data_IF_022633725762
#
_entry.id   IF_022633725762
#
_cell.length_a   1.000
_cell.length_b   1.000
_cell.length_c   1.000
_cell.angle_alpha   90.00
_cell.angle_beta   90.00
_cell.angle_gamma   90.00
#
_symmetry.space_group_name_H-M   'P 1'
#
loop_
_entity.id
_entity.type
_entity.pdbx_description
1 polymer ?
#
# COMPACT_ATOMS: atom_id res chain seq x y z
N UNK A 1 27.98 12.57 -1.90
CA UNK A 1 26.34 12.32 -2.07
C UNK A 1 25.74 11.17 -1.19
N UNK A 2 24.59 11.32 0.00
CA UNK A 2 24.19 10.47 0.59
C UNK A 2 23.23 9.59 -0.31
N UNK A 3 23.20 8.67 0.05
CA UNK A 3 22.23 7.28 -0.02
C UNK A 3 20.69 7.76 0.86
N UNK A 4 19.48 8.35 0.36
CA UNK A 4 18.35 8.33 0.48
C UNK A 4 17.27 7.77 0.46
N UNK A 5 16.33 7.12 1.98
CA UNK A 5 15.49 6.35 1.72
C UNK A 5 14.34 6.96 2.26
N UNK A 6 13.46 7.00 0.95
CA UNK A 6 12.19 7.87 1.39
C UNK A 6 10.98 6.90 1.98
N UNK A 7 10.69 7.48 3.37
CA UNK A 7 9.62 6.72 4.32
C UNK A 7 7.99 7.39 4.46
N UNK A 8 7.14 6.62 4.82
CA UNK A 8 5.88 7.70 5.33
C UNK A 8 6.02 7.14 6.59
N UNK A 9 5.32 8.60 7.57
CA UNK A 9 5.11 8.36 8.75
C UNK A 9 3.51 8.45 8.52
N UNK A 10 2.63 8.39 10.19
CA UNK A 10 1.12 8.10 10.10
C UNK A 10 0.38 9.40 9.44
N UNK A 11 -0.52 9.21 9.14
CA UNK A 11 -1.52 10.45 8.53
C UNK A 11 -1.80 10.67 9.87
N UNK A 12 -2.73 12.10 9.43
CA UNK A 12 -3.27 13.15 11.04
C UNK A 12 -4.22 12.02 11.45
N UNK A 13 -5.25 11.22 10.95
CA UNK A 13 -5.90 10.44 11.65
C UNK A 13 -5.15 9.14 12.36
N UNK A 14 -4.07 9.30 12.74
CA UNK A 14 -2.94 8.30 13.17
C UNK A 14 -2.91 6.62 12.03
N UNK A 15 -3.49 6.73 11.27
CA UNK A 15 -3.43 5.77 10.62
C UNK A 15 -2.66 5.30 9.44
N UNK A 16 -1.95 4.00 9.15
CA UNK A 16 -0.01 3.96 8.20
C UNK A 16 -0.93 2.75 7.22
N UNK A 17 -0.28 3.09 6.24
CA UNK A 17 -0.23 1.54 5.29
C UNK A 17 0.97 0.99 5.35
N UNK A 18 1.13 -0.46 5.79
CA UNK A 18 2.27 -1.02 5.69
C UNK A 18 2.38 -1.52 4.23
N UNK A 19 2.15 -1.05 3.07
CA UNK A 19 2.49 -1.61 2.05
C UNK A 19 3.45 -0.12 1.25
N UNK A 20 3.38 1.14 2.03
CA UNK A 20 4.57 2.15 1.66
C UNK A 20 6.32 1.70 2.09
N UNK A 21 5.91 0.63 3.20
CA UNK A 21 7.29 0.45 3.90
C UNK A 21 7.59 -1.04 2.79
N UNK A 22 6.45 -1.33 2.27
CA UNK A 22 7.03 -2.74 1.52
C UNK A 22 7.82 -1.56 -0.13
N UNK A 23 7.04 -0.53 -0.09
CA UNK A 23 7.68 0.10 -1.55
C UNK A 23 9.17 0.56 -0.91
N UNK A 24 9.57 1.10 0.38
CA UNK A 24 10.86 1.42 1.05
C UNK A 24 11.74 0.23 0.95
N UNK A 25 11.28 -0.93 1.22
CA UNK A 25 11.98 -2.16 0.63
C UNK A 25 12.60 -2.38 -0.60
N UNK A 26 11.38 -2.05 -1.60
CA UNK A 26 11.90 -2.32 -2.79
C UNK A 26 12.90 -1.57 -3.38
N UNK A 27 12.87 -0.30 -3.02
CA UNK A 27 13.86 1.01 -3.26
C UNK A 27 15.49 0.74 -2.12
N UNK A 28 15.20 0.18 -1.31
CA UNK A 28 16.38 -0.23 -0.52
C UNK A 28 17.15 -1.05 -0.93
N UNK A 29 16.65 -2.22 -1.35
CA UNK A 29 17.43 -2.95 -2.03
C UNK A 29 18.50 -3.01 -3.14
N UNK A 30 18.40 -1.35 -3.92
CA UNK A 30 19.40 -1.02 -4.49
C UNK A 30 20.53 -0.46 -4.24
N UNK A 31 20.58 0.10 -2.92
CA UNK A 31 21.59 1.18 -2.40
C UNK A 31 22.48 -0.16 -1.17
N UNK A 32 23.59 0.11 -1.48
CA UNK A 32 24.47 -0.55 -0.74
C UNK A 32 24.34 -0.04 1.29
N UNK A 33 24.30 0.74 1.50
CA UNK A 33 23.69 1.13 2.68
C UNK A 33 22.63 2.14 2.38
N UNK A 34 22.14 2.79 3.36
CA UNK A 34 21.07 3.72 3.61
C UNK A 34 21.77 5.06 4.33
N UNK A 35 21.91 6.45 4.34
CA UNK A 35 22.25 7.35 4.94
C UNK A 35 21.62 7.99 5.28
N UNK A 36 20.48 8.17 5.19
CA UNK A 36 19.71 8.94 5.77
C UNK A 36 17.32 8.78 5.26
N UNK A 37 17.19 8.76 6.44
CA UNK A 37 15.32 8.21 5.81
C UNK A 37 15.10 9.81 5.96
N UNK A 38 14.28 10.16 4.83
CA UNK A 38 13.19 11.20 4.45
C UNK A 38 12.01 10.91 4.46
N UNK A 39 11.24 11.54 5.08
CA UNK A 39 9.37 11.45 5.20
C UNK A 39 8.88 12.06 3.56
N UNK A 40 7.83 11.20 3.19
CA UNK A 40 7.53 11.66 1.80
C UNK A 40 6.67 13.22 2.01
N UNK A 41 5.82 12.81 2.97
CA UNK A 41 5.16 14.23 2.78
C UNK A 41 5.69 15.34 3.85
N UNK A 42 6.58 15.40 4.37
CA UNK A 42 7.16 16.51 5.80
C UNK A 42 8.40 17.14 5.17
N UNK A 43 9.05 16.14 4.91
CA UNK A 43 10.89 16.25 4.71
C UNK A 43 11.28 16.76 3.31
N UNK A 44 10.63 15.93 2.22
CA UNK A 44 10.80 15.84 0.83
C UNK A 44 11.11 17.77 0.31
N UNK A 45 10.62 18.48 0.43
CA UNK A 45 10.28 19.91 -0.09
C UNK A 45 11.47 20.81 0.64
N UNK A 46 11.69 20.21 1.85
CA UNK A 46 12.33 21.48 3.10
C UNK A 46 13.93 21.02 3.18
N UNK A 47 13.86 19.95 2.68
CA UNK A 47 15.18 19.32 2.74
C UNK A 47 16.23 20.48 2.66
N UNK A 48 17.31 20.57 3.43
CA UNK A 48 18.72 21.34 3.66
C UNK A 48 20.22 20.77 3.32
N UNK A 49 20.01 19.44 3.51
CA UNK A 49 21.19 18.95 3.94
C UNK A 49 22.26 18.64 2.60
N UNK A 50 23.22 17.38 2.79
CA UNK A 50 23.88 17.28 1.93
C UNK A 50 23.03 16.70 0.92
N UNK A 51 23.65 16.76 -0.52
CA UNK A 51 22.92 16.56 -1.51
C UNK A 51 22.75 14.45 -1.62
N UNK A 52 21.50 14.50 -1.41
CA UNK A 52 21.06 13.00 -1.44
C UNK A 52 20.43 11.79 -3.27
N UNK A 53 20.81 11.46 -3.34
CA UNK A 53 20.25 10.24 -4.38
C UNK A 53 19.29 9.38 -4.13
N UNK A 54 18.00 9.39 -4.36
CA UNK A 54 16.99 8.99 -3.87
C UNK A 54 15.95 8.43 -5.13
N UNK A 55 16.06 6.70 -4.72
CA UNK A 55 14.87 6.32 -5.62
C UNK A 55 13.39 6.58 -5.03
N UNK A 56 12.41 7.65 -5.87
CA UNK A 56 11.18 7.93 -5.67
C UNK A 56 10.12 7.47 -6.66
N UNK A 57 9.60 6.25 -5.32
CA UNK A 57 8.51 5.46 -5.58
C UNK A 57 7.55 5.33 -5.07
N UNK A 58 6.39 5.08 -5.83
CA UNK A 58 4.74 4.68 -4.69
C UNK A 58 4.33 5.70 -5.43
N UNK A 59 2.84 6.05 -4.94
CA UNK A 59 1.81 7.03 -4.59
C UNK A 59 2.73 8.20 -3.71
N UNK A 60 2.19 9.23 -4.50
CA UNK A 60 2.14 10.82 -4.17
C UNK A 60 1.06 11.96 -4.02
N UNK A 61 0.52 12.23 -2.78
CA UNK A 61 1.34 12.46 -1.47
C UNK A 61 -0.16 12.25 -0.71
N UNK A 62 0.04 12.44 0.50
CA UNK A 62 -0.98 12.95 1.65
C UNK A 62 -0.99 14.00 1.71
N UNK A 63 0.47 14.97 1.71
CA UNK A 63 0.39 16.30 1.28
C UNK A 63 0.94 16.64 -0.18
N UNK A 64 0.35 16.50 -1.13
CA UNK A 64 0.98 16.95 -2.47
C UNK A 64 1.25 18.28 -2.49
N UNK A 65 0.80 18.85 -2.15
CA UNK A 65 1.67 20.64 -1.92
C UNK A 65 2.89 20.60 -1.52
N UNK A 66 3.48 19.78 -0.59
CA UNK A 66 4.87 19.55 -0.45
C UNK A 66 5.90 19.04 -1.22
N UNK A 67 5.28 18.96 -2.87
CA UNK A 67 5.68 18.01 -3.79
C UNK A 67 6.02 19.63 -4.75
N UNK A 68 7.30 19.89 -5.48
CA UNK A 68 8.39 19.18 -5.46
C UNK A 68 9.08 18.91 -4.79
N UNK A 69 10.08 17.88 -4.18
CA UNK A 69 10.92 17.96 -3.41
C UNK A 69 12.54 19.10 -3.55
N UNK A 70 12.95 19.05 -3.16
CA UNK A 70 14.39 20.03 -2.46
C UNK A 70 15.46 19.84 -3.35
N UNK A 71 15.76 20.80 -4.23
CA UNK A 71 17.27 20.51 -5.21
C UNK A 71 18.24 19.91 -4.61
N UNK A 72 18.47 19.41 -3.71
CA UNK A 72 19.91 18.57 -2.87
C UNK A 72 19.19 17.38 -3.01
N UNK A 73 17.69 16.89 -3.46
CA UNK A 73 17.28 15.68 -3.72
C UNK A 73 17.52 15.56 -5.12
N UNK A 74 18.56 14.52 -5.41
CA UNK A 74 19.04 13.42 -7.41
C UNK A 74 18.06 12.95 -7.07
N UNK A 75 17.29 12.74 -7.77
CA UNK A 75 15.68 11.64 -7.87
C UNK A 75 15.87 10.84 -8.53
N UNK A 76 15.90 9.07 -8.82
CA UNK A 76 15.35 8.37 -10.00
C UNK A 76 13.95 7.91 -9.25
N UNK A 77 13.01 8.73 -10.70
CA UNK A 77 11.52 8.60 -11.02
C UNK A 77 11.39 7.34 -11.32
N UNK A 78 10.84 6.15 -10.57
CA UNK A 78 10.24 5.00 -11.07
C UNK A 78 8.76 4.18 -10.16
N UNK A 79 8.10 3.87 -10.83
CA UNK A 79 7.10 3.20 -10.38
C UNK A 79 6.12 4.39 -9.78
N UNK A 80 6.30 5.70 -10.43
CA UNK A 80 5.76 6.46 -9.73
C UNK A 80 3.98 6.80 -10.04
N UNK A 81 3.36 7.00 -9.08
CA UNK A 81 1.95 7.33 -9.00
C UNK A 81 1.06 8.45 -8.97
N UNK A 82 0.27 9.12 -9.58
CA UNK A 82 -0.43 9.97 -9.36
C UNK A 82 -1.97 9.84 -8.79
N UNK A 83 -2.86 9.75 -8.17
CA UNK A 83 -3.77 9.12 -8.16
C UNK A 83 -4.94 10.75 -8.23
N UNK A 84 -6.09 10.73 -8.57
CA UNK A 84 -7.32 11.90 -8.56
C UNK A 84 -6.93 13.23 -7.70
N UNK A 85 -6.57 12.36 -6.31
CA UNK A 85 -6.64 13.53 -5.22
C UNK A 85 -5.08 14.19 -5.54
N UNK A 86 -4.13 14.12 -5.48
CA UNK A 86 -3.21 14.70 -5.96
C UNK A 86 -2.76 15.37 -6.98
N UNK A 87 -3.33 15.22 -8.36
CA UNK A 87 -3.30 15.82 -10.04
C UNK A 87 -3.45 17.36 -9.72
N UNK A 88 -4.45 17.90 -9.12
CA UNK A 88 -3.94 19.00 -9.51
C UNK A 88 -3.19 19.61 -9.10
N UNK A 89 -2.54 19.31 -7.31
CA UNK A 89 -1.10 19.67 -7.03
C UNK A 89 0.60 19.17 -8.03
N UNK A 90 0.02 18.00 -8.30
CA UNK A 90 1.34 17.54 -8.88
C UNK A 90 1.51 17.41 -10.05
N UNK A 91 0.07 18.13 -11.08
CA UNK A 91 0.20 18.85 -12.44
C UNK A 91 0.49 20.50 -12.12
N UNK A 92 1.11 21.18 -11.69
CA UNK A 92 1.20 22.47 -11.52
C UNK A 92 2.65 23.00 -11.46
N UNK A 93 3.32 23.87 -12.20
CA UNK A 93 4.09 24.38 -13.10
C UNK A 93 5.24 24.14 -12.57
N UNK A 94 5.64 23.87 -11.40
CA UNK A 94 6.62 23.86 -10.40
C UNK A 94 6.65 22.67 -10.60
N UNK A 95 6.23 21.55 -10.09
CA UNK A 95 6.57 20.29 -10.30
C UNK A 95 6.34 19.86 -12.03
N UNK A 96 5.69 20.20 -12.77
CA UNK A 96 5.97 20.02 -14.03
C UNK A 96 7.34 20.44 -14.93
N UNK A 97 7.87 21.43 -14.43
CA UNK A 97 9.15 21.61 -14.57
C UNK A 97 10.11 20.52 -13.66
N UNK A 98 9.55 20.23 -12.28
CA UNK A 98 10.68 19.28 -12.17
C UNK A 98 10.70 17.68 -12.64
N UNK A 99 9.44 17.29 -13.10
CA UNK A 99 9.45 16.40 -13.96
C UNK A 99 10.39 16.54 -15.19
N UNK A 100 10.22 17.43 -16.12
CA UNK A 100 11.01 17.82 -17.25
C UNK A 100 12.78 17.71 -16.90
N UNK A 101 12.52 18.48 -15.81
CA UNK A 101 14.25 18.48 -15.20
C UNK A 101 14.96 16.73 -14.93
N UNK A 102 13.92 16.04 -14.13
CA UNK A 102 14.19 14.62 -13.87
C UNK A 102 13.95 13.31 -15.06
N UNK A 103 13.42 13.80 -16.09
CA UNK A 103 12.76 12.38 -16.93
C UNK A 103 14.09 12.21 -17.62
N UNK A 104 13.49 10.88 -17.70
CA UNK A 104 12.75 9.78 -18.29
C UNK A 104 12.06 9.35 -16.99
N UNK A 105 10.27 9.30 -16.86
CA UNK A 105 9.86 9.06 -15.56
C UNK A 105 8.91 8.10 -15.36
N UNK A 106 9.62 6.94 -14.62
CA UNK A 106 8.56 5.72 -14.98
C UNK A 106 7.70 5.28 -14.10
N UNK A 107 6.35 4.98 -14.34
CA UNK A 107 5.14 5.53 -14.04
C UNK A 107 4.80 3.85 -13.48
N UNK A 108 4.12 3.98 -12.04
CA UNK A 108 3.54 2.36 -11.98
C UNK A 108 2.31 1.88 -12.71
N UNK A 109 1.60 3.06 -13.53
CA UNK A 109 0.30 2.78 -14.07
C UNK A 109 -0.08 3.40 -15.70
N UNK A 110 -1.12 2.69 -16.27
CA UNK A 110 -0.79 3.52 -17.79
C UNK A 110 -1.97 5.35 -17.51
N UNK A 111 -2.54 5.25 -16.76
CA UNK A 111 -3.41 6.61 -16.58
C UNK A 111 -2.02 7.52 -16.14
N UNK A 112 -1.20 7.37 -15.09
CA UNK A 112 -0.22 8.22 -14.74
C UNK A 112 1.25 8.50 -15.98
N UNK A 113 0.93 7.59 -16.45
CA UNK A 113 2.16 8.06 -18.14
C UNK A 113 1.44 9.14 -19.07
N UNK A 114 -0.06 8.46 -19.15
CA UNK A 114 -0.48 9.83 -20.00
C UNK A 114 -0.43 10.87 -19.12
N UNK A 115 -1.30 10.94 -18.06
CA UNK A 115 -1.10 12.21 -17.73
C UNK A 115 0.12 13.41 -17.65
N UNK A 116 1.11 12.45 -17.50
CA UNK A 116 2.54 12.85 -17.78
C UNK A 116 3.01 13.44 -19.10
N UNK A 117 2.60 12.37 -20.14
CA UNK A 117 3.03 13.19 -21.54
C UNK A 117 1.87 14.08 -22.36
N UNK A 118 0.75 14.35 -21.73
CA UNK A 118 -0.38 15.37 -21.54
C UNK A 118 0.77 16.65 -21.34
N UNK A 119 1.31 17.01 -20.36
CA UNK A 119 2.38 17.59 -20.16
C UNK A 119 3.57 18.03 -20.94
N UNK A 120 3.82 16.98 -21.77
CA UNK A 120 5.42 16.87 -22.59
C UNK A 120 6.45 16.30 -21.29
N UNK A 121 5.86 15.52 -21.00
CA UNK A 121 7.50 14.71 -20.05
C UNK A 121 7.50 13.42 -20.29
N UNK A 122 8.65 13.03 -20.61
CA UNK A 122 9.20 11.88 -21.22
C UNK A 122 8.86 10.92 -20.11
N UNK A 123 7.62 10.07 -20.28
CA UNK A 123 6.88 8.91 -19.11
C UNK A 123 6.88 7.79 -19.78
N UNK A 124 7.45 6.51 -19.10
CA UNK A 124 6.94 5.95 -19.33
C UNK A 124 6.75 3.95 -18.70
N UNK A 125 5.85 3.36 -18.59
CA UNK A 125 5.32 2.26 -18.04
C UNK A 125 6.51 1.35 -16.91
N UNK A 126 6.76 1.73 -16.14
CA UNK A 126 7.97 0.50 -15.27
C UNK A 126 6.85 -0.70 -14.56
N UNK A 127 6.00 -0.08 -14.00
CA UNK A 127 5.16 -1.09 -13.10
C UNK A 127 5.64 -0.72 -11.70
N UNK A 128 5.15 -1.62 -10.66
CA UNK A 128 5.27 -1.64 -9.47
C UNK A 128 6.66 -1.90 -9.11
N UNK A 129 7.49 -1.09 -8.44
CA UNK A 129 9.29 -1.55 -7.63
C UNK A 129 8.81 -3.19 -6.78
N UNK A 130 7.69 -2.78 -6.22
CA UNK A 130 7.65 -4.13 -5.73
C UNK A 130 7.98 -5.46 -5.83
N UNK A 131 7.69 -6.05 -7.46
CA UNK A 131 7.60 -6.26 -8.27
C UNK A 131 9.20 -7.02 -8.60
N UNK A 132 10.10 -6.29 -8.04
CA UNK A 132 11.78 -6.84 -8.32
C UNK A 132 11.71 -7.51 -6.79
N UNK A 133 10.86 -7.54 -5.70
CA UNK A 133 10.96 -7.99 -4.40
C UNK A 133 11.74 -9.50 -4.42
N UNK A 134 10.48 -10.16 -5.20
CA UNK A 134 10.53 -11.26 -5.85
C UNK A 134 12.43 -12.11 -6.03
N UNK A 135 13.14 -10.99 -6.58
CA UNK A 135 14.55 -11.49 -6.59
C UNK A 135 15.19 -11.53 -5.46
N UNK A 136 14.95 -10.65 -4.43
CA UNK A 136 15.43 -10.83 -2.83
C UNK A 136 14.70 -11.61 -2.29
N UNK A 137 13.31 -11.75 -1.90
CA UNK A 137 12.66 -12.99 -1.24
C UNK A 137 12.26 -13.55 -2.49
N UNK A 138 13.17 -14.31 -3.19
CA UNK A 138 12.86 -15.97 -3.74
C UNK A 138 12.84 -17.04 -2.52
N UNK A 139 11.43 -17.55 -3.05
CA UNK A 139 10.99 -19.26 -2.09
C UNK A 139 10.45 -20.06 -3.15
N UNK A 140 11.74 -21.43 -2.71
CA UNK A 140 12.15 -22.49 -3.99
C UNK A 140 11.05 -23.85 -2.74
N UNK A 141 10.71 -22.94 -2.10
CA UNK A 141 10.38 -24.40 -0.74
C UNK A 141 8.91 -25.06 -1.43
N UNK A 142 7.95 -25.76 -0.39
CA UNK A 142 6.66 -26.35 -0.42
C UNK A 142 5.90 -24.92 -0.18
N UNK A 143 5.04 -24.79 -0.86
CA UNK A 143 4.10 -23.19 -0.49
C UNK A 143 2.91 -23.90 0.33
N UNK A 144 2.61 -22.88 1.28
CA UNK A 144 1.61 -23.14 2.50
C UNK A 144 1.15 -21.96 2.79
N UNK A 145 -0.39 -22.07 3.72
CA UNK A 145 -1.08 -21.12 3.93
C UNK A 145 -1.54 -20.26 2.84
N UNK A 146 -2.55 -19.57 3.12
CA UNK A 146 -3.85 -18.73 2.29
C UNK A 146 -4.06 -17.89 3.14
N UNK A 147 -3.74 -16.64 2.39
CA UNK A 147 -4.05 -15.18 3.06
C UNK A 147 -4.94 -14.23 2.36
N UNK A 148 -5.56 -13.73 3.18
CA UNK A 148 -6.69 -12.47 2.41
C UNK A 148 -6.09 -11.22 2.97
N UNK A 149 -5.59 -10.40 1.86
CA UNK A 149 -5.15 -9.25 2.11
C UNK A 149 -6.10 -8.29 1.84
N UNK A 150 -6.54 -7.45 3.20
CA UNK A 150 -7.29 -6.31 2.89
C UNK A 150 -9.01 -6.57 2.09
N UNK A 151 -9.27 -7.76 2.26
CA UNK A 151 -10.35 -8.41 1.32
C UNK A 151 -11.66 -7.28 1.43
N UNK A 152 -12.33 -6.72 1.03
CA UNK A 152 -13.10 -5.92 0.56
C UNK A 152 -13.27 -5.38 1.80
N UNK A 153 -13.16 -3.97 1.63
CA UNK A 153 -13.59 -2.61 2.02
C UNK A 153 -14.57 -2.76 2.04
N UNK A 154 -15.72 -2.89 3.04
CA UNK A 154 -16.93 -2.37 3.51
C UNK A 154 -16.74 -1.38 4.08
N UNK A 155 -16.70 -0.44 3.55
CA UNK A 155 -17.13 1.40 3.77
C UNK A 155 -18.21 1.53 3.60
N UNK A 156 -19.23 0.41 3.28
CA UNK A 156 -20.85 1.09 3.26
C UNK A 156 -20.72 1.11 4.80
N UNK A 157 -21.52 2.28 4.65
CA UNK A 157 -22.87 2.74 5.97
C UNK A 157 -23.57 1.89 6.08
N UNK A 158 -23.80 1.01 6.86
CA UNK A 158 -24.50 -0.46 6.93
C UNK A 158 -25.94 0.69 7.37
N UNK A 159 -26.05 1.40 7.79
CA UNK A 159 -27.27 2.13 8.73
C UNK A 159 -27.73 2.99 7.53
N UNK A 160 -27.02 2.81 6.17
CA UNK A 160 -27.72 3.64 4.64
C UNK A 160 -28.03 2.99 4.26
N UNK A 161 -28.14 1.56 4.42
CA UNK A 161 -28.94 -0.03 3.63
C UNK A 161 -29.14 -1.03 4.28
N UNK A 162 -30.72 -0.76 4.93
CA UNK A 162 -31.42 -1.89 5.18
C UNK A 162 -31.58 -2.89 4.79
N UNK A 163 -31.56 -3.47 3.23
CA UNK A 163 -31.62 -4.10 2.56
C UNK A 163 -30.60 -5.15 2.71
N UNK A 164 -29.33 -4.49 2.93
CA UNK A 164 -28.14 -4.80 3.06
C UNK A 164 -27.96 -5.93 4.35
N UNK A 165 -27.92 -4.77 5.40
CA UNK A 165 -27.80 -5.53 6.58
C UNK A 165 -29.74 -6.77 7.07
N UNK A 166 -30.56 -7.00 6.36
CA UNK A 166 -31.75 -7.78 6.12
C UNK A 166 -30.26 -9.30 5.63
N UNK A 167 -30.06 -9.06 4.48
CA UNK A 167 -29.14 -9.93 4.09
C UNK A 167 -27.65 -10.38 4.52
N UNK A 168 -27.44 -9.30 5.04
CA UNK A 168 -26.44 -9.67 6.32
C UNK A 168 -26.63 -10.97 7.41
N UNK A 169 -27.81 -10.25 8.23
CA UNK A 169 -28.47 -11.01 9.00
C UNK A 169 -29.20 -12.45 8.73
N UNK A 170 -30.02 -12.70 7.48
CA UNK A 170 -29.68 -14.12 7.35
C UNK A 170 -28.97 -14.75 7.16
N UNK A 171 -27.44 -14.73 6.17
CA UNK A 171 -25.81 -14.78 6.16
C UNK A 171 -25.52 -15.61 7.36
N UNK A 172 -25.88 -14.40 8.77
CA UNK A 172 -24.71 -14.60 9.65
C UNK A 172 -25.65 -15.80 10.46
N UNK A 173 -26.83 -15.86 10.48
CA UNK A 173 -27.54 -17.02 11.31
C UNK A 173 -27.55 -18.26 11.07
N UNK A 174 -27.62 -18.13 9.22
CA UNK A 174 -27.44 -19.61 8.50
C UNK A 174 -25.91 -19.70 8.46
N UNK A 175 -24.83 -19.25 9.14
CA UNK A 175 -23.35 -19.58 8.90
C UNK A 175 -22.68 -19.06 9.84
N UNK A 176 -23.27 -18.65 11.32
CA UNK A 176 -22.80 -18.37 12.32
C UNK A 176 -21.29 -18.48 12.69
N UNK A 177 -21.27 -20.09 12.64
CA UNK A 177 -20.17 -20.31 12.89
C UNK A 177 -19.21 -20.07 12.57
N UNK A 178 -18.90 -19.75 11.03
CA UNK A 178 -18.02 -19.91 10.16
C UNK A 178 -17.70 -18.03 10.17
N UNK A 179 -18.56 -17.33 9.91
CA UNK A 179 -18.64 -16.22 10.66
C UNK A 179 -18.26 -15.07 11.47
N UNK A 180 -18.27 -16.14 12.59
CA UNK A 180 -17.76 -15.86 14.12
C UNK A 180 -16.01 -15.91 14.04
N UNK A 181 -15.83 -17.34 13.19
CA UNK A 181 -14.41 -17.89 13.06
C UNK A 181 -13.72 -16.86 12.01
N UNK A 182 -13.70 -16.26 10.97
CA UNK A 182 -13.45 -15.29 10.31
C UNK A 182 -13.64 -14.13 11.07
N UNK A 183 -14.40 -13.85 11.71
CA UNK A 183 -14.32 -12.31 12.76
C UNK A 183 -13.42 -12.04 13.91
N UNK A 184 -13.15 -13.42 14.28
CA UNK A 184 -12.37 -13.55 15.27
C UNK A 184 -11.07 -13.37 14.77
N UNK A 185 -10.50 -14.09 13.73
CA UNK A 185 -9.56 -13.57 12.77
C UNK A 185 -8.87 -12.65 12.13
N UNK A 186 -10.25 -11.94 12.13
CA UNK A 186 -10.10 -9.64 11.84
C UNK A 186 -9.94 -9.35 12.81
N UNK A 187 -9.50 -10.05 13.85
CA UNK A 187 -9.68 -9.10 15.43
C UNK A 187 -10.72 -8.77 16.11
N UNK A 188 -12.24 -8.46 15.49
CA UNK A 188 -13.11 -8.18 16.07
C UNK A 188 -14.39 -9.22 16.21
N UNK A 189 -15.15 -9.27 17.23
CA UNK A 189 -16.55 -10.19 17.22
C UNK A 189 -17.92 -9.33 17.58
N UNK A 190 -17.41 -7.88 17.22
CA UNK A 190 -18.89 -7.01 17.79
C UNK A 190 -19.83 -7.07 16.55
N UNK A 191 -20.79 -7.21 17.04
CA UNK A 191 -22.42 -7.43 16.03
C UNK A 191 -22.06 -6.41 15.14
N UNK A 192 -21.66 -4.82 14.95
CA UNK A 192 -21.04 -4.45 13.39
C UNK A 192 -20.11 -5.76 12.91
N UNK A 193 -19.16 -5.76 13.66
CA UNK A 193 -18.43 -6.96 12.68
C UNK A 193 -18.69 -8.13 12.11
N UNK A 194 -19.54 -8.73 12.98
CA UNK A 194 -20.12 -10.20 12.23
C UNK A 194 -20.95 -9.91 11.18
N UNK A 195 -21.99 -8.53 11.23
CA UNK A 195 -22.52 -8.08 10.16
C UNK A 195 -21.89 -7.93 8.67
N UNK A 196 -20.94 -7.14 8.72
CA UNK A 196 -19.70 -6.96 8.39
C UNK A 196 -19.16 -8.24 7.48
N UNK A 197 -18.69 -9.12 8.26
CA UNK A 197 -18.08 -10.29 8.18
C UNK A 197 -19.29 -11.53 7.39
N UNK A 198 -20.64 -10.98 7.56
CA UNK A 198 -21.68 -11.90 7.32
C UNK A 198 -21.88 -11.47 5.35
N UNK A 199 -21.78 -9.90 5.35
CA UNK A 199 -21.59 -9.85 4.15
C UNK A 199 -20.51 -10.05 2.94
N UNK A 200 -19.09 -10.40 3.84
CA UNK A 200 -17.50 -10.46 2.89
C UNK A 200 -18.22 -12.03 2.70
N UNK A 201 -18.67 -12.86 3.71
CA UNK A 201 -18.47 -14.23 3.44
C UNK A 201 -19.49 -14.98 2.58
N UNK A 202 -20.74 -14.28 2.46
CA UNK A 202 -21.86 -14.34 1.22
C UNK A 202 -21.52 -14.16 -0.45
N UNK A 203 -20.61 -13.16 -0.28
CA UNK A 203 -19.36 -12.97 -1.42
C UNK A 203 -18.42 -13.92 -1.80
N UNK A 204 -17.53 -13.83 -0.82
CA UNK A 204 -16.51 -14.93 -1.73
C UNK A 204 -16.57 -16.35 -1.22
N UNK A 205 -17.68 -16.92 -0.97
CA UNK A 205 -18.48 -18.19 -0.78
C UNK A 205 -19.29 -18.37 -2.14
N UNK A 206 -18.96 -17.67 -3.00
CA UNK A 206 -19.26 -17.77 -4.28
C UNK A 206 -18.14 -18.06 -5.00
N UNK A 207 -17.02 -18.02 -4.76
CA UNK A 207 -15.64 -17.73 -5.25
C UNK A 207 -14.74 -18.70 -4.52
N UNK A 208 -14.90 -18.81 -3.70
CA UNK A 208 -13.88 -20.07 -2.51
C UNK A 208 -14.38 -20.70 -1.91
N UNK A 209 -14.23 -21.53 -1.71
CA UNK A 209 -14.36 -22.94 -0.92
C UNK A 209 -14.75 -22.18 0.70
N UNK A 210 -15.57 -22.90 1.21
CA UNK A 210 -15.72 -22.57 2.85
C UNK A 210 -14.39 -22.80 3.85
N UNK A 211 -14.35 -23.57 3.76
CA UNK A 211 -12.99 -24.22 4.20
C UNK A 211 -11.54 -23.61 3.70
N UNK A 212 -11.53 -23.04 2.60
CA UNK A 212 -10.59 -21.85 1.95
C UNK A 212 -10.74 -20.82 3.35
N UNK A 213 -11.95 -20.06 3.37
CA UNK A 213 -12.14 -18.58 3.76
C UNK A 213 -11.97 -18.85 5.15
N UNK A 214 -12.43 -20.04 6.19
CA UNK A 214 -12.11 -20.54 7.67
C UNK A 214 -10.77 -20.85 7.91
N UNK A 215 -10.09 -21.39 7.14
CA UNK A 215 -8.62 -21.43 7.15
C UNK A 215 -7.37 -20.47 6.98
N UNK A 216 -7.87 -19.80 6.01
CA UNK A 216 -7.01 -18.30 5.96
C UNK A 216 -7.03 -17.14 6.86
N UNK A 217 -5.80 -16.96 6.74
CA UNK A 217 -5.07 -15.82 7.47
C UNK A 217 -5.75 -14.56 7.06
N UNK A 218 -6.20 -13.51 7.66
CA UNK A 218 -6.78 -11.88 7.54
C UNK A 218 -5.75 -11.27 7.64
N UNK A 219 -5.13 -10.39 6.68
CA UNK A 219 -4.15 -9.34 7.25
C UNK A 219 -4.48 -8.27 6.85
N UNK A 220 -4.84 -6.54 7.48
CA UNK A 220 -4.76 -5.78 7.49
C UNK A 220 -3.77 -5.08 7.12
N UNK A 221 -3.37 -4.26 6.40
CA UNK A 221 -2.13 -3.42 5.98
C UNK A 221 -2.51 -2.11 6.12
N UNK A 222 -3.41 -1.73 6.51
CA UNK A 222 -3.80 -0.11 6.95
C UNK A 222 -4.42 -0.21 8.46
N UNK A 223 -3.53 0.51 9.56
CA UNK A 223 -4.03 0.36 10.85
C UNK A 223 -3.20 1.73 11.77
N UNK A 224 -4.19 1.75 12.78
CA UNK A 224 -3.42 2.04 14.13
C UNK A 224 -2.46 1.33 14.77
N UNK A 225 -2.27 0.40 14.74
CA UNK A 225 -1.39 -0.76 15.43
C UNK A 225 -0.11 -0.59 14.30
N UNK A 226 -0.19 -0.85 13.50
CA UNK A 226 1.22 -0.11 12.52
C UNK A 226 1.62 1.43 12.54
N UNK A 227 0.56 2.56 12.68
CA UNK A 227 1.29 3.65 12.81
C UNK A 227 1.92 4.05 14.56
N UNK A 228 1.46 2.90 15.38
CA UNK A 228 2.38 2.74 16.66
C UNK A 228 3.85 2.42 16.90
N UNK A 229 4.02 1.45 15.29
CA UNK A 229 5.16 0.77 15.57
C UNK A 229 6.64 1.99 15.16
N UNK A 230 7.32 1.72 15.73
CA UNK A 230 8.99 2.11 15.70
C UNK A 230 8.85 2.07 14.10
N UNK A 231 10.19 3.01 13.53
CA UNK A 231 10.71 2.62 11.63
C UNK A 231 11.14 1.36 11.75
N UNK A 232 11.98 1.03 12.58
CA UNK A 232 12.30 -0.10 12.64
C UNK A 232 11.70 -1.22 12.61
N UNK A 233 10.61 -1.13 13.51
CA UNK A 233 9.60 -2.36 13.99
C UNK A 233 8.65 -2.27 12.04
N UNK A 234 8.10 -1.59 11.70
CA UNK A 234 7.39 -1.19 10.36
C UNK A 234 8.44 -2.09 9.51
N UNK A 235 9.67 -1.56 9.16
CA UNK A 235 10.59 -2.12 8.13
C UNK A 235 10.36 -3.78 8.17
N UNK A 236 10.54 -4.15 9.98
CA UNK A 236 10.79 -5.91 10.27
C UNK A 236 9.28 -6.30 9.78
N UNK A 237 8.29 -5.51 10.12
CA UNK A 237 6.91 -6.14 9.39
C UNK A 237 6.61 -6.38 8.16
N UNK A 238 6.80 -5.42 7.70
CA UNK A 238 6.65 -5.10 6.09
C UNK A 238 7.21 -6.73 5.39
N UNK A 239 9.12 -6.62 5.44
CA UNK A 239 9.89 -7.78 5.31
C UNK A 239 9.33 -9.55 5.50
N UNK A 240 8.77 -9.11 6.93
CA UNK A 240 7.94 -10.80 7.26
C UNK A 240 6.96 -11.02 6.26
N UNK A 241 5.65 -9.93 6.26
CA UNK A 241 4.96 -9.96 5.18
C UNK A 241 5.24 -9.86 3.84
N UNK A 242 6.36 -9.63 3.31
CA UNK A 242 6.74 -10.19 1.80
C UNK A 242 7.39 -11.49 1.58
N UNK A 243 8.00 -11.77 2.98
CA UNK A 243 8.19 -13.28 2.88
C UNK A 243 7.41 -14.02 3.27
N UNK A 244 6.59 -13.94 4.15
CA UNK A 244 4.81 -14.73 4.46
C UNK A 244 4.32 -14.88 2.61
N UNK A 245 3.99 -13.73 2.02
CA UNK A 245 3.20 -14.00 0.82
C UNK A 245 4.12 -14.46 -0.45
N UNK A 246 6.05 -14.64 -0.22
CA UNK A 246 6.41 -15.45 -1.14
C UNK A 246 6.35 -16.89 -1.00
N UNK A 247 5.90 -17.50 0.28
CA UNK A 247 5.85 -18.81 1.00
C UNK A 247 4.64 -19.06 0.58
N UNK A 248 3.27 -18.08 0.51
CA UNK A 248 2.16 -18.75 0.54
C UNK A 248 1.43 -19.64 -0.80
N UNK A 249 0.83 -20.32 -0.97
CA UNK A 249 -0.19 -21.09 -1.66
C UNK A 249 -1.21 -20.50 -2.76
N UNK A 250 -1.52 -19.63 -1.62
CA UNK A 250 -2.82 -17.97 -2.38
C UNK A 250 -3.02 -16.80 -1.27
N UNK A 251 -2.52 -15.66 -2.19
CA UNK A 251 -3.07 -14.76 -1.48
C UNK A 251 -4.10 -14.15 -2.65
N UNK A 252 -4.85 -13.43 -2.02
CA UNK A 252 -6.32 -12.97 -2.35
C UNK A 252 -5.90 -11.35 -1.86
N UNK A 253 -5.46 -10.33 -2.86
CA UNK A 253 -6.00 -8.62 -2.41
C UNK A 253 -6.99 -8.47 -3.07
N UNK A 254 -7.68 -7.35 -2.71
CA UNK A 254 -8.62 -5.98 -3.82
C UNK A 254 -7.93 -5.43 -4.35
#
# INVERSE_FOLDING_TARGET
MKNGLMIVNPNEAGLMNIGDYVQALAARQYFPNIDILLDRDNDLASYQGEEVRMIMNGWFMDHPENFPPSHQIKPLLISFHINSYGLPSLLRKECVDFFKKNQPVGCRDQHTVELLKEKGIDAYFSGCLTLTLGKTYKYEGERHGIYFVDPMFLTTNLSKRPSLIFKATFSLIKNFNAIKLISKKRGSVSLRSLLHNAIFYKEYVKVFDKNILVNAEYICQYSCDIANMSIAERFSYAESLVKKYARAQLVVTS
#
